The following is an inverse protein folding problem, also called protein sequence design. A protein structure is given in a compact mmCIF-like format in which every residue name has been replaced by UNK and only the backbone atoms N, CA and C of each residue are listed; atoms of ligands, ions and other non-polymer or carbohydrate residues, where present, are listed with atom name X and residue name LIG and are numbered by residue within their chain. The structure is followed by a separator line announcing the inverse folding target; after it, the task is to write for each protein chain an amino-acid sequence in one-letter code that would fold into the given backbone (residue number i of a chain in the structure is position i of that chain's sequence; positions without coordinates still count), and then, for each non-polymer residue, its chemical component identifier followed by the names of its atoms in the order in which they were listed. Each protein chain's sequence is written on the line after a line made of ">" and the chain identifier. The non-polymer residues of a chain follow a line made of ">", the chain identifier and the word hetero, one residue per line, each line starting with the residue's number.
data_IF_972759265582
#
_entry.id   IF_972759265582
#
_cell.length_a   1.000
_cell.length_b   1.000
_cell.length_c   1.000
_cell.angle_alpha   90.00
_cell.angle_beta   90.00
_cell.angle_gamma   90.00
#
_symmetry.space_group_name_H-M   'P 1'
#
loop_
_entity.id
_entity.type
_entity.pdbx_description
1 polymer ?
#
# COMPACT_ATOMS: atom_id res chain seq x y z
N UNK A 1 6.17 -24.41 -5.99
CA UNK A 1 5.44 -23.61 -4.98
C UNK A 1 4.60 -22.42 -5.57
N UNK A 2 3.24 -22.72 -5.85
CA UNK A 2 2.71 -21.81 -5.81
C UNK A 2 2.42 -20.55 -6.11
N UNK A 3 1.69 -19.23 -6.64
CA UNK A 3 1.52 -17.67 -6.38
C UNK A 3 0.76 -17.59 -5.47
N UNK A 4 0.94 -16.34 -4.65
CA UNK A 4 0.20 -15.96 -3.01
C UNK A 4 -1.25 -15.87 -4.27
N UNK A 5 -2.32 -15.71 -3.29
CA UNK A 5 -3.62 -15.02 -3.81
C UNK A 5 -3.67 -13.51 -4.26
N UNK A 6 -1.73 -13.01 -3.44
CA UNK A 6 -2.27 -11.30 -3.54
C UNK A 6 -1.00 -11.72 -5.18
N UNK A 7 -0.08 -12.39 -5.32
CA UNK A 7 0.44 -12.17 -6.14
C UNK A 7 -0.41 -12.73 -7.84
N UNK A 8 -1.29 -13.43 -7.67
CA UNK A 8 -2.19 -13.74 -8.84
C UNK A 8 -3.01 -12.13 -8.96
N UNK A 9 -3.56 -11.77 -7.89
CA UNK A 9 -4.99 -10.49 -7.94
C UNK A 9 -3.69 -9.50 -8.63
N UNK A 10 -2.69 -9.04 -8.12
CA UNK A 10 -1.78 -8.26 -8.63
C UNK A 10 -1.29 -8.69 -10.45
N UNK A 11 -0.94 -9.71 -10.60
CA UNK A 11 -1.28 -10.31 -12.05
C UNK A 11 -2.33 -10.14 -12.87
N UNK A 12 -3.22 -10.45 -12.77
CA UNK A 12 -4.66 -10.42 -12.89
C UNK A 12 -4.80 -8.62 -12.97
N UNK A 13 -4.73 -7.28 -12.03
CA UNK A 13 -4.62 -6.09 -12.65
C UNK A 13 -3.71 -5.51 -13.07
N UNK A 14 -2.35 -6.11 -13.33
CA UNK A 14 -1.40 -5.87 -14.40
C UNK A 14 -1.90 -6.39 -15.94
N UNK A 15 -2.82 -7.40 -15.96
CA UNK A 15 -3.23 -8.11 -17.07
C UNK A 15 -4.62 -8.11 -17.64
N UNK A 16 -5.38 -6.95 -17.13
CA UNK A 16 -6.48 -5.92 -16.58
C UNK A 16 -6.28 -4.34 -17.81
N UNK A 17 -4.74 -4.07 -17.32
CA UNK A 17 -4.50 -3.39 -18.42
C UNK A 17 -4.35 -1.92 -17.54
N UNK A 18 -4.32 -1.75 -16.25
CA UNK A 18 -4.18 -0.79 -15.77
C UNK A 18 -2.58 -0.49 -15.50
N UNK A 19 -2.25 0.20 -16.33
CA UNK A 19 -0.78 0.55 -16.50
C UNK A 19 -0.90 1.64 -15.27
N UNK A 20 0.57 2.00 -14.97
CA UNK A 20 0.81 2.99 -13.95
C UNK A 20 0.11 4.35 -14.31
N UNK A 21 0.30 4.59 -15.17
CA UNK A 21 0.33 6.15 -15.51
C UNK A 21 -1.05 6.15 -15.92
N UNK A 22 -2.36 5.49 -16.31
CA UNK A 22 -3.70 5.01 -15.93
C UNK A 22 -3.92 5.47 -14.82
N UNK A 23 -3.80 4.41 -13.99
CA UNK A 23 -4.07 5.23 -12.37
C UNK A 23 -4.00 6.17 -11.83
N UNK A 24 -2.52 7.02 -12.59
CA UNK A 24 -1.66 7.97 -11.63
C UNK A 24 -2.91 8.95 -12.89
N UNK A 25 -3.55 9.18 -13.98
CA UNK A 25 -4.48 9.87 -14.85
C UNK A 25 -5.54 9.67 -13.96
N UNK A 26 -5.96 8.61 -14.00
CA UNK A 26 -7.60 8.46 -12.98
C UNK A 26 -7.65 9.04 -11.45
N UNK A 27 -6.38 8.99 -11.01
CA UNK A 27 -6.53 9.72 -9.48
C UNK A 27 -6.32 11.52 -9.89
N UNK A 28 -6.05 11.57 -10.83
CA UNK A 28 -5.08 13.18 -11.04
C UNK A 28 -6.66 13.70 -11.49
N UNK A 29 -7.55 13.05 -12.26
CA UNK A 29 -8.84 13.30 -12.69
C UNK A 29 -9.98 13.45 -11.33
N UNK A 30 -9.69 12.74 -10.95
CA UNK A 30 -10.83 12.28 -9.00
C UNK A 30 -10.14 13.52 -8.44
N UNK A 31 -9.31 13.79 -8.12
CA UNK A 31 -8.79 15.13 -7.17
C UNK A 31 -9.13 16.26 -7.79
N UNK A 32 -8.94 16.54 -9.50
CA UNK A 32 -10.05 17.47 -10.37
C UNK A 32 -11.13 17.38 -10.22
N UNK A 33 -11.58 16.61 -9.90
CA UNK A 33 -13.34 16.44 -10.00
C UNK A 33 -13.93 16.92 -9.19
N UNK A 34 -12.98 16.52 -7.69
CA UNK A 34 -13.27 17.06 -6.51
C UNK A 34 -13.01 18.40 -6.05
N UNK A 35 -12.45 18.87 -6.53
CA UNK A 35 -11.56 20.21 -6.70
C UNK A 35 -13.03 20.79 -7.33
N UNK A 36 -13.51 20.73 -8.28
CA UNK A 36 -14.33 21.03 -8.74
C UNK A 36 -15.44 21.59 -8.32
N UNK A 37 -16.40 20.43 -7.45
CA UNK A 37 -17.41 20.20 -6.86
C UNK A 37 -16.87 20.96 -5.41
N UNK A 38 -15.87 21.12 -4.63
CA UNK A 38 -15.69 21.89 -3.41
C UNK A 38 -15.85 23.50 -4.03
N UNK A 39 -15.62 23.95 -5.32
CA UNK A 39 -15.71 25.34 -5.30
C UNK A 39 -16.91 25.37 -6.08
N UNK A 40 -17.93 24.56 -6.43
CA UNK A 40 -19.26 24.78 -6.38
C UNK A 40 -19.56 24.76 -5.81
N UNK A 41 -19.44 24.03 -4.34
CA UNK A 41 -20.17 24.30 -3.09
C UNK A 41 -19.91 25.49 -2.27
N UNK A 42 -18.96 26.00 -2.70
CA UNK A 42 -18.65 27.43 -1.74
C UNK A 42 -19.33 28.81 -2.38
N UNK A 43 -19.64 28.34 -3.37
CA UNK A 43 -21.16 29.44 -3.99
C UNK A 43 -22.54 29.06 -3.71
N UNK A 44 -22.71 27.84 -3.53
CA UNK A 44 -24.04 26.98 -3.39
C UNK A 44 -25.17 27.98 -1.87
N UNK A 45 -26.13 28.16 -2.52
CA UNK A 45 -26.84 29.25 -1.74
C UNK A 45 -27.01 30.39 -1.97
N UNK A 46 -25.33 31.21 -2.42
CA UNK A 46 -25.34 32.66 -2.23
C UNK A 46 -25.85 33.08 -3.51
N UNK A 47 -25.88 32.33 -4.78
CA UNK A 47 -26.69 32.80 -6.01
C UNK A 47 -28.24 32.99 -6.05
N UNK A 48 -28.55 31.62 -5.08
CA UNK A 48 -29.88 30.80 -5.32
C UNK A 48 -30.70 31.83 -3.92
N UNK A 49 -30.60 32.60 -3.44
CA UNK A 49 -30.84 33.69 -2.43
C UNK A 49 -30.79 32.79 -1.15
N UNK A 50 -30.44 31.81 -0.57
CA UNK A 50 -30.49 31.80 0.62
C UNK A 50 -29.72 32.41 1.72
N UNK A 51 -30.58 32.99 2.39
CA UNK A 51 -29.63 34.23 3.49
C UNK A 51 -29.04 33.29 4.84
N UNK A 52 -29.93 32.38 5.01
CA UNK A 52 -29.49 31.72 6.61
C UNK A 52 -28.91 30.58 6.04
N UNK A 53 -27.70 30.14 7.28
CA UNK A 53 -26.92 29.07 7.07
C UNK A 53 -27.86 27.84 6.80
N UNK A 54 -28.55 27.78 7.96
CA UNK A 54 -29.16 26.87 8.07
C UNK A 54 -30.42 26.35 7.19
N UNK A 55 -30.97 27.19 6.22
CA UNK A 55 -31.57 26.98 4.73
C UNK A 55 -30.53 25.93 3.65
N UNK A 56 -29.33 26.93 3.83
CA UNK A 56 -28.57 25.83 2.76
C UNK A 56 -28.02 24.84 3.47
N UNK A 57 -27.42 24.32 4.35
CA UNK A 57 -27.57 23.28 4.92
C UNK A 57 -28.65 22.46 4.42
N UNK A 58 -29.84 22.48 5.10
CA UNK A 58 -31.30 21.77 4.64
C UNK A 58 -30.98 21.35 3.42
N UNK A 59 -31.16 22.36 2.52
CA UNK A 59 -31.30 22.08 0.87
C UNK A 59 -30.10 21.41 0.61
N UNK A 60 -28.66 21.36 1.25
CA UNK A 60 -27.61 20.43 0.52
C UNK A 60 -28.06 18.88 1.28
N UNK A 61 -28.45 18.86 1.99
CA UNK A 61 -29.08 17.54 2.71
C UNK A 61 -29.72 16.61 1.69
N UNK A 62 -30.80 17.85 1.40
CA UNK A 62 -31.49 17.15 0.17
C UNK A 62 -31.65 16.81 -1.06
N UNK A 63 -30.30 17.69 -1.48
CA UNK A 63 -29.93 17.58 -3.09
C UNK A 63 -28.52 16.37 -2.43
N UNK A 64 -28.02 15.79 -1.59
CA UNK A 64 -26.66 14.94 -1.04
C UNK A 64 -27.80 13.84 -1.38
N UNK A 65 -29.26 13.76 -1.13
CA UNK A 65 -29.89 12.47 -1.35
C UNK A 65 -30.61 12.10 -2.08
N UNK A 66 -30.84 13.34 -2.81
CA UNK A 66 -31.57 12.67 -4.35
C UNK A 66 -30.94 12.67 -5.55
N UNK A 67 -31.08 11.60 -6.23
CA UNK A 67 -30.03 10.96 -7.05
C UNK A 67 -29.94 11.61 -8.48
N UNK A 68 -31.04 12.39 -8.77
CA UNK A 68 -30.70 13.23 -9.53
C UNK A 68 -29.41 14.24 -9.47
N UNK A 69 -29.50 14.69 -8.79
CA UNK A 69 -28.20 16.15 -8.23
C UNK A 69 -26.70 15.59 -9.06
N UNK A 70 -26.46 16.51 -9.14
CA UNK A 70 -24.79 16.32 -9.63
C UNK A 70 -24.06 15.64 -8.37
N UNK A 71 -24.62 16.51 -7.08
CA UNK A 71 -24.06 16.02 -5.76
C UNK A 71 -24.49 14.15 -5.71
N UNK A 72 -25.79 14.39 -5.53
CA UNK A 72 -26.48 13.13 -5.18
C UNK A 72 -25.80 11.91 -6.06
N UNK A 73 -25.16 12.46 -7.31
CA UNK A 73 -24.25 11.07 -8.12
C UNK A 73 -23.35 11.21 -7.64
N UNK A 74 -22.41 11.94 -7.17
CA UNK A 74 -21.29 11.85 -6.61
C UNK A 74 -20.89 11.63 -5.24
N UNK A 75 -22.31 11.54 -4.19
CA UNK A 75 -22.16 10.69 -3.12
C UNK A 75 -22.68 8.98 -3.12
N UNK A 76 -23.37 8.75 -4.41
CA UNK A 76 -23.72 7.45 -4.43
C UNK A 76 -22.58 6.91 -5.06
N UNK A 77 -22.11 7.53 -6.12
CA UNK A 77 -20.12 6.66 -6.40
C UNK A 77 -19.25 6.91 -5.50
N UNK A 78 -19.43 7.70 -4.42
CA UNK A 78 -18.43 7.99 -3.34
C UNK A 78 -18.69 6.68 -2.60
N UNK A 79 -19.87 6.20 -2.19
CA UNK A 79 -20.49 5.16 -1.24
C UNK A 79 -19.49 4.11 -1.95
N UNK A 80 -20.16 4.01 -3.32
CA UNK A 80 -20.01 2.83 -3.81
C UNK A 80 -18.31 2.11 -4.13
N UNK A 81 -17.44 3.60 -4.33
CA UNK A 81 -16.20 3.56 -4.48
C UNK A 81 -15.23 2.70 -2.82
N UNK A 82 -15.64 3.62 -1.82
CA UNK A 82 -15.44 3.21 -0.70
C UNK A 82 -16.11 1.54 -0.38
N UNK A 83 -17.12 1.40 -0.45
CA UNK A 83 -17.72 0.25 -0.23
C UNK A 83 -16.85 -1.45 -1.18
N UNK A 84 -17.10 -0.74 -2.41
CA UNK A 84 -15.63 -1.62 -3.03
C UNK A 84 -14.23 -1.93 -2.85
N UNK A 85 -13.73 -0.85 -2.44
CA UNK A 85 -12.58 -0.31 -1.58
C UNK A 85 -12.33 -1.44 -0.39
N UNK A 86 -13.44 -1.36 0.48
CA UNK A 86 -13.70 -2.17 1.85
C UNK A 86 -13.92 -3.53 1.70
N UNK A 87 -14.23 -3.87 -0.23
CA UNK A 87 -14.81 -5.36 0.20
C UNK A 87 -13.45 -5.83 -0.70
N UNK A 88 -12.75 -5.44 -1.63
CA UNK A 88 -11.38 -5.90 -1.97
C UNK A 88 -10.10 -5.78 -0.84
N UNK A 89 -10.40 -4.60 0.20
CA UNK A 89 -9.49 -4.85 1.60
C UNK A 89 -9.93 -6.02 2.05
N UNK A 90 -11.09 -6.12 2.57
CA UNK A 90 -11.93 -7.78 3.33
C UNK A 90 -10.70 -9.23 2.52
N UNK A 91 -11.67 -8.83 1.20
CA UNK A 91 -10.37 -10.23 0.74
C UNK A 91 -9.08 -10.19 0.56
N UNK A 92 -8.72 -8.95 0.56
CA UNK A 92 -7.05 -9.26 0.33
C UNK A 92 -6.65 -9.40 1.68
N UNK A 93 -7.41 -9.25 2.70
CA UNK A 93 -7.06 -9.47 4.48
C UNK A 93 -7.84 -11.18 5.04
N UNK A 94 -8.92 -11.62 3.90
CA UNK A 94 -9.90 -12.53 4.46
C UNK A 94 -8.82 -13.68 4.69
N UNK A 95 -8.58 -14.85 5.82
CA UNK A 95 -7.66 -15.62 5.97
C UNK A 95 -6.43 -15.64 5.96
N UNK A 96 -5.76 -14.73 6.69
CA UNK A 96 -4.51 -14.33 6.95
C UNK A 96 -4.82 -13.46 8.24
N UNK A 97 -4.30 -13.98 8.94
CA UNK A 97 -3.71 -13.66 10.28
C UNK A 97 -2.39 -13.86 10.38
N UNK A 98 -2.08 -12.20 9.99
CA UNK A 98 -0.86 -11.88 10.10
C UNK A 98 -0.79 -10.99 11.70
N UNK A 99 -0.13 -11.30 12.51
CA UNK A 99 0.72 -10.59 13.21
C UNK A 99 2.18 -10.06 13.93
N UNK A 100 2.54 -9.32 13.20
CA UNK A 100 3.67 -8.95 13.29
C UNK A 100 4.04 -8.33 14.25
N UNK A 101 5.35 -9.42 15.01
CA UNK A 101 5.66 -9.23 16.48
C UNK A 101 6.34 -7.42 17.08
N UNK A 102 6.25 -7.38 17.99
CA UNK A 102 6.62 -5.97 18.93
C UNK A 102 8.41 -6.48 18.40
N UNK A 103 9.21 -4.55 17.92
CA UNK A 103 10.35 -5.24 18.02
C UNK A 103 11.15 -5.09 18.84
N UNK A 104 12.26 -5.90 19.24
CA UNK A 104 13.33 -6.21 20.04
C UNK A 104 13.90 -4.84 20.71
N UNK A 105 14.23 -4.49 21.77
CA UNK A 105 14.67 -3.04 21.73
C UNK A 105 16.24 -3.28 21.36
N UNK A 106 16.79 -2.14 20.69
CA UNK A 106 17.72 -1.93 20.37
C UNK A 106 18.05 -2.49 18.74
N UNK A 107 16.85 -3.23 18.62
CA UNK A 107 17.18 -3.61 16.54
C UNK A 107 16.23 -2.68 15.90
N UNK A 108 17.00 -2.35 14.83
CA UNK A 108 16.63 -1.48 13.90
C UNK A 108 14.78 -2.20 12.83
N UNK A 109 13.99 -1.81 12.86
CA UNK A 109 12.60 -2.39 12.14
C UNK A 109 12.83 -2.72 10.97
N UNK A 110 13.82 -1.76 10.48
CA UNK A 110 14.15 -2.22 8.65
C UNK A 110 14.92 -3.52 8.88
N UNK A 111 15.61 -3.71 10.05
CA UNK A 111 16.18 -5.23 9.90
C UNK A 111 15.54 -6.46 10.04
N UNK A 112 14.02 -6.21 10.35
CA UNK A 112 12.84 -7.36 9.97
C UNK A 112 12.73 -7.25 9.08
N UNK A 113 11.92 -8.27 8.45
CA UNK A 113 11.19 -8.87 7.25
C UNK A 113 9.28 -8.36 7.69
N UNK A 114 9.29 -7.59 6.80
CA UNK A 114 7.39 -7.35 6.92
C UNK A 114 6.85 -8.80 6.32
N UNK A 115 6.22 -9.18 7.64
CA UNK A 115 5.23 -10.29 7.59
C UNK A 115 3.99 -10.37 6.26
N UNK A 116 3.45 -8.78 6.27
CA UNK A 116 2.24 -8.52 5.58
C UNK A 116 3.32 -8.65 4.08
N UNK A 117 4.87 -8.01 3.85
CA UNK A 117 4.98 -8.18 2.40
C UNK A 117 5.26 -9.86 2.29
N UNK A 118 5.41 -10.47 3.12
CA UNK A 118 6.42 -11.80 2.95
C UNK A 118 4.46 -12.40 2.72
N UNK A 119 3.22 -11.99 3.30
CA UNK A 119 2.26 -12.40 2.46
C UNK A 119 1.23 -11.84 1.03
N UNK A 120 2.12 -10.82 0.68
CA UNK A 120 1.96 -10.32 -0.43
C UNK A 120 0.64 -9.26 -0.34
N UNK A 121 0.64 -8.39 1.47
CA UNK A 121 -0.67 -8.03 1.52
C UNK A 121 -0.59 -6.43 2.25
N UNK A 122 0.92 -6.60 2.39
CA UNK A 122 1.49 -4.83 2.77
C UNK A 122 0.72 -3.92 2.22
N UNK A 123 -0.04 -3.12 2.53
CA UNK A 123 -0.91 -1.90 2.15
C UNK A 123 0.71 -0.31 1.61
N UNK A 124 1.62 -0.62 2.45
CA UNK A 124 2.78 0.39 2.82
C UNK A 124 3.90 0.31 1.31
N UNK A 125 4.22 1.29 0.63
CA UNK A 125 5.23 1.24 -0.33
C UNK A 125 6.36 0.67 0.80
N UNK A 126 7.87 -0.18 0.01
CA UNK A 126 8.55 -0.24 0.77
C UNK A 126 9.92 0.66 1.74
N UNK A 127 9.37 1.89 1.00
CA UNK A 127 10.42 2.76 1.43
C UNK A 127 9.93 3.27 2.72
N UNK A 128 8.26 3.64 2.79
CA UNK A 128 7.58 3.69 4.21
C UNK A 128 7.14 2.76 4.83
N UNK A 129 7.42 1.77 4.63
CA UNK A 129 7.17 0.47 5.82
C UNK A 129 8.24 0.45 6.50
N UNK A 130 8.02 0.49 7.71
CA UNK A 130 8.46 0.25 9.27
C UNK A 130 9.45 -0.88 9.10
N UNK A 131 9.25 -1.99 8.54
CA UNK A 131 9.76 -3.11 7.76
C UNK A 131 10.02 -3.34 6.90
N UNK A 132 11.43 -4.54 7.05
CA UNK A 132 11.78 -4.44 5.43
C UNK A 132 10.98 -5.31 4.57
N UNK A 133 10.85 -4.72 3.15
CA UNK A 133 10.53 -5.73 1.81
C UNK A 133 11.28 -6.11 0.90
N UNK A 134 12.63 -6.70 1.74
CA UNK A 134 13.71 -7.51 1.15
C UNK A 134 13.62 -9.22 1.80
N UNK A 135 13.41 -10.04 0.72
CA UNK A 135 13.22 -11.04 1.32
C UNK A 135 14.76 -12.03 2.08
N UNK A 136 15.54 -11.46 1.45
CA UNK A 136 17.12 -11.92 1.53
C UNK A 136 17.36 -10.86 3.42
N UNK A 137 16.52 -10.47 3.96
CA UNK A 137 16.78 -10.14 5.64
C UNK A 137 17.21 -10.29 6.45
N UNK A 138 15.64 -11.73 6.21
CA UNK A 138 15.72 -13.07 7.14
C UNK A 138 16.94 -14.10 7.00
N UNK A 139 18.22 -14.07 5.79
CA UNK A 139 19.14 -14.98 5.57
C UNK A 139 20.54 -14.29 6.42
N UNK A 140 20.48 -13.11 6.23
CA UNK A 140 20.99 -12.40 7.61
C UNK A 140 21.40 -12.39 8.59
N UNK A 141 20.09 -12.77 9.38
CA UNK A 141 19.92 -12.59 10.50
C UNK A 141 19.78 -14.21 11.29
N UNK A 142 19.98 -15.43 10.50
CA UNK A 142 19.48 -16.91 10.68
C UNK A 142 20.99 -17.26 10.38
N UNK A 143 22.17 -17.01 11.01
CA UNK A 143 23.29 -18.21 11.39
C UNK A 143 24.24 -18.64 10.19
N UNK A 144 23.70 -17.78 9.10
CA UNK A 144 25.15 -18.22 7.88
C UNK A 144 25.92 -17.87 8.00
N UNK A 145 27.33 -18.52 8.13
CA UNK A 145 28.95 -18.55 8.35
C UNK A 145 29.70 -17.87 6.99
N UNK A 146 29.06 -16.86 6.24
CA UNK A 146 29.29 -16.22 5.32
C UNK A 146 29.33 -14.80 5.25
N UNK A 147 30.47 -14.07 5.79
CA UNK A 147 31.08 -12.70 5.32
C UNK A 147 31.96 -12.16 6.32
N UNK A 148 33.06 -12.76 6.95
CA UNK A 148 34.24 -12.65 7.27
C UNK A 148 35.10 -13.87 7.38
N UNK A 149 35.17 -14.21 5.98
CA UNK A 149 36.76 -14.87 5.64
C UNK A 149 37.40 -13.78 6.33
N UNK A 150 38.64 -14.37 7.67
CA UNK A 150 39.21 -13.58 7.74
C UNK A 150 40.57 -13.99 7.20
N UNK A 151 41.32 -12.68 6.25
CA UNK A 151 41.87 -12.87 4.89
C UNK A 151 43.39 -13.51 5.49
N UNK A 152 43.52 -14.12 6.78
CA UNK A 152 45.17 -14.48 7.41
C UNK A 152 45.29 -15.92 7.86
N UNK A 153 44.09 -16.31 7.97
CA UNK A 153 44.52 -17.95 8.28
C UNK A 153 44.92 -18.55 7.00
N UNK A 154 44.91 -18.01 5.66
CA UNK A 154 44.96 -19.28 4.52
C UNK A 154 46.44 -18.93 3.71
N UNK A 155 47.47 -18.55 4.81
CA UNK A 155 48.75 -18.16 4.46
C UNK A 155 49.53 -19.34 5.13
N UNK A 156 49.13 -20.31 5.85
CA UNK A 156 50.35 -21.10 6.90
C UNK A 156 49.80 -22.43 6.55
N UNK A 157 49.41 -22.51 5.54
CA UNK A 157 48.92 -24.08 5.21
C UNK A 157 49.67 -24.65 3.68
N UNK A 158 50.73 -24.12 2.88
CA UNK A 158 51.27 -24.22 1.75
C UNK A 158 52.97 -24.00 2.00
N UNK A 159 53.43 -24.51 2.95
CA UNK A 159 54.67 -24.61 2.68
C UNK A 159 55.24 -25.91 3.39
N UNK A 160 54.92 -27.31 2.93
CA UNK A 160 55.37 -28.73 3.85
C UNK A 160 54.92 -29.62 2.99
N UNK A 161 55.08 -30.10 1.65
CA UNK A 161 55.20 -31.09 0.85
C UNK A 161 55.85 -30.52 -0.96
N UNK A 162 56.99 -30.51 -0.90
CA UNK A 162 58.08 -30.75 -1.63
C UNK A 162 58.94 -30.65 -1.21
N UNK A 163 59.90 -31.98 -0.70
CA UNK A 163 61.23 -32.92 -0.04
C UNK A 163 61.14 -34.30 0.05
N UNK A 164 61.09 -34.91 -1.30
CA UNK A 164 62.04 -36.31 -1.32
C UNK A 164 62.17 -36.62 -2.24
N UNK A 165 63.45 -36.45 -2.61
CA UNK A 165 64.31 -37.81 -3.52
C UNK A 165 65.17 -38.58 -3.63
#
# INVERSE_FOLDING_TARGET
>A
MGKTPAQENRGKAKKEGQSHDAVKEMQANDIRSSKKLANKDVDFGRENGLKNRDQIAKQRIKDMNDPTTELGKATARAARKAAKEAEEFLLRTKGISVKQGEVPEGVDPKTILCEYFKHGCCAKTGDKCKFSHTLDVVKRKGGGKEAKRDLYEADEADEADEADE
#
